data_IF_272128134142
#
_entry.id   IF_272128134142
#
_cell.length_a   1.000
_cell.length_b   1.000
_cell.length_c   1.000
_cell.angle_alpha   90.00
_cell.angle_beta   90.00
_cell.angle_gamma   90.00
#
_symmetry.space_group_name_H-M   'P 1'
#
loop_
_entity.id
_entity.type
_entity.pdbx_description
1 polymer ?
#
# COMPACT_ATOMS: atom_id res chain seq x y z
N UNK A 1 -23.19 20.61 -23.47
CA UNK A 1 -22.13 19.56 -22.67
C UNK A 1 -22.90 19.36 -21.74
N UNK A 2 -22.78 18.03 -21.54
CA UNK A 2 -23.22 17.33 -20.37
C UNK A 2 -22.53 18.15 -19.26
N UNK A 3 -23.40 18.21 -18.43
CA UNK A 3 -22.99 18.43 -17.00
C UNK A 3 -22.03 17.62 -16.47
N UNK A 4 -20.91 17.90 -16.13
CA UNK A 4 -19.51 17.15 -15.95
C UNK A 4 -20.13 16.65 -14.32
N UNK A 5 -19.96 15.56 -13.81
CA UNK A 5 -20.62 15.01 -12.45
C UNK A 5 -19.24 15.74 -11.56
N UNK A 6 -19.78 16.13 -10.40
CA UNK A 6 -18.02 16.27 -9.40
C UNK A 6 -18.00 16.03 -8.12
N UNK A 7 -17.12 15.28 -7.75
CA UNK A 7 -16.99 14.61 -6.60
C UNK A 7 -16.13 15.53 -5.84
N UNK A 8 -16.08 15.19 -4.10
CA UNK A 8 -14.75 16.30 -3.24
C UNK A 8 -14.17 14.47 -2.54
N UNK A 9 -13.08 14.91 -3.38
CA UNK A 9 -11.82 13.99 -2.38
C UNK A 9 -11.37 14.28 -1.16
N UNK A 10 -11.72 13.63 -0.04
CA UNK A 10 -11.33 14.15 1.50
C UNK A 10 -9.93 12.75 1.63
N UNK A 11 -8.82 13.92 1.54
CA UNK A 11 -7.18 12.95 1.55
C UNK A 11 -6.33 13.31 2.36
N UNK A 12 -5.29 12.77 3.08
CA UNK A 12 -4.12 13.61 3.88
C UNK A 12 -2.79 12.55 2.97
N UNK A 13 -3.07 12.14 1.78
CA UNK A 13 -1.73 12.01 1.19
C UNK A 13 -1.81 12.50 0.07
N UNK A 14 -1.43 13.49 -0.50
CA UNK A 14 -1.85 13.79 -1.30
C UNK A 14 0.12 14.64 -1.94
N UNK A 15 0.51 14.86 -3.68
CA UNK A 15 1.69 15.52 -3.60
C UNK A 15 2.47 16.65 -3.38
N UNK A 16 3.38 16.79 -2.74
CA UNK A 16 4.29 16.27 -2.27
C UNK A 16 4.63 15.05 -1.56
N UNK A 17 3.56 14.82 -1.15
CA UNK A 17 3.90 13.62 -0.04
C UNK A 17 4.51 12.71 -0.94
N UNK A 18 5.28 11.51 -0.56
CA UNK A 18 5.60 10.42 -1.13
C UNK A 18 4.83 8.88 -0.58
N UNK A 19 5.29 8.04 -0.17
CA UNK A 19 5.18 6.57 0.15
C UNK A 19 3.81 6.21 -0.62
N UNK A 20 3.75 4.93 -0.16
CA UNK A 20 2.39 3.92 -0.15
C UNK A 20 1.02 4.77 -0.78
N UNK A 21 0.75 5.51 0.50
CA UNK A 21 -0.35 6.42 0.78
C UNK A 21 -0.83 7.08 -0.32
N UNK A 22 0.14 7.80 -1.48
CA UNK A 22 -0.05 8.66 -1.89
C UNK A 22 -0.82 8.12 -3.43
N UNK A 23 0.01 7.35 -3.81
CA UNK A 23 -0.35 6.52 -4.98
C UNK A 23 -1.71 5.90 -5.87
N UNK A 24 -2.44 5.31 -4.80
CA UNK A 24 -3.56 5.38 -5.10
C UNK A 24 -4.79 6.25 -5.94
N UNK A 25 -4.73 7.37 -5.20
CA UNK A 25 -5.66 8.99 -5.19
C UNK A 25 -4.66 9.55 -6.38
N UNK A 26 -3.65 9.76 -6.64
CA UNK A 26 -2.81 10.36 -7.38
C UNK A 26 -3.56 9.16 -9.06
N UNK A 27 -2.88 8.17 -9.01
CA UNK A 27 -2.99 7.33 -10.13
C UNK A 27 -4.46 7.36 -10.84
N UNK A 28 -5.60 7.11 -8.95
CA UNK A 28 -7.06 6.85 -9.89
C UNK A 28 -7.97 8.37 -10.35
N UNK A 29 -6.97 9.45 -9.81
CA UNK A 29 -7.53 10.80 -10.06
C UNK A 29 -7.65 11.46 -11.61
N UNK A 30 -6.38 11.03 -11.79
CA UNK A 30 -5.65 11.34 -13.39
C UNK A 30 -6.86 10.74 -14.62
N UNK A 31 -7.60 9.69 -13.87
CA UNK A 31 -8.79 9.22 -15.03
C UNK A 31 -10.27 9.85 -15.06
N UNK A 32 -10.00 10.51 -13.72
CA UNK A 32 -11.60 10.65 -13.48
C UNK A 32 -12.52 11.95 -14.43
N UNK A 33 -11.90 12.54 -15.27
CA UNK A 33 -12.20 13.53 -15.92
C UNK A 33 -12.69 13.28 -17.51
N UNK A 34 -11.93 11.76 -17.79
CA UNK A 34 -12.28 10.69 -18.78
C UNK A 34 -13.37 9.84 -18.96
N UNK A 35 -13.67 10.04 -17.61
CA UNK A 35 -14.87 9.18 -17.24
C UNK A 35 -16.18 10.08 -16.35
N UNK A 36 -15.69 10.91 -17.29
CA UNK A 36 -17.30 12.08 -17.02
C UNK A 36 -17.49 12.89 -15.50
N UNK A 37 -16.12 12.56 -15.07
CA UNK A 37 -16.15 12.80 -13.44
C UNK A 37 -14.99 14.24 -13.04
N UNK A 38 -16.09 15.54 -12.61
CA UNK A 38 -14.54 16.63 -12.03
C UNK A 38 -14.36 16.00 -10.68
N UNK A 39 -13.08 15.94 -10.15
CA UNK A 39 -12.59 15.74 -8.50
C UNK A 39 -11.60 17.49 -8.42
N UNK A 40 -12.79 17.46 -6.90
CA UNK A 40 -11.37 18.61 -6.23
C UNK A 40 -11.16 18.13 -4.83
N UNK A 41 -10.12 17.74 -4.58
CA UNK A 41 -9.32 17.62 -3.95
C UNK A 41 -8.54 18.60 -2.52
N UNK A 42 -9.00 17.55 -1.65
CA UNK A 42 -8.79 18.60 -0.03
C UNK A 42 -7.90 17.54 0.47
N UNK A 43 -6.79 18.57 0.60
CA UNK A 43 -6.02 17.62 1.37
C UNK A 43 -4.80 18.73 2.37
N UNK A 44 -3.88 18.17 3.15
CA UNK A 44 -3.27 19.20 4.09
C UNK A 44 -2.23 20.25 3.48
N UNK A 45 -2.14 21.50 4.06
CA UNK A 45 -0.72 22.45 3.07
C UNK A 45 0.56 22.00 3.75
N UNK A 46 0.29 21.65 4.91
CA UNK A 46 1.78 22.18 5.79
C UNK A 46 1.58 20.37 7.19
N UNK A 47 1.18 19.37 6.28
CA UNK A 47 1.61 18.40 6.92
C UNK A 47 2.69 17.96 7.25
N UNK A 48 3.46 16.93 7.52
CA UNK A 48 5.12 16.24 8.28
C UNK A 48 4.69 14.95 7.20
N UNK A 49 5.02 14.85 6.52
CA UNK A 49 5.36 13.27 5.75
C UNK A 49 6.56 13.08 6.32
N UNK A 50 6.68 11.80 5.83
CA UNK A 50 7.95 10.96 6.06
C UNK A 50 8.84 10.84 5.42
N UNK A 51 7.92 11.36 3.69
CA UNK A 51 8.89 11.17 2.61
C UNK A 51 8.52 12.23 2.08
N UNK A 52 8.90 13.07 0.98
CA UNK A 52 8.73 14.19 0.33
C UNK A 52 9.24 13.45 -1.13
N UNK A 53 8.14 13.74 -2.52
CA UNK A 53 8.81 13.22 -3.43
C UNK A 53 8.14 14.27 -4.34
N UNK A 54 8.50 15.34 -4.79
CA UNK A 54 8.42 16.64 -5.82
C UNK A 54 8.09 16.44 -7.20
N UNK A 55 8.95 14.94 -7.36
CA UNK A 55 8.17 14.43 -8.68
C UNK A 55 6.99 13.52 -8.78
N UNK A 56 6.50 13.42 -7.92
CA UNK A 56 4.74 13.04 -7.82
C UNK A 56 4.13 14.26 -8.05
N UNK A 57 4.67 15.46 -7.96
CA UNK A 57 3.91 16.79 -8.38
C UNK A 57 3.72 17.15 -9.80
N UNK A 58 4.37 16.63 -10.50
CA UNK A 58 4.46 16.56 -11.92
C UNK A 58 3.19 15.61 -12.96
N UNK A 59 3.26 14.86 -11.77
CA UNK A 59 2.08 13.44 -12.22
C UNK A 59 0.59 14.10 -11.67
N UNK A 60 0.01 15.11 -11.08
CA UNK A 60 -1.05 15.88 -11.30
C UNK A 60 -1.64 16.37 -12.18
N UNK A 61 -2.93 16.08 -12.81
CA UNK A 61 -3.27 16.90 -13.78
C UNK A 61 -3.76 17.84 -13.56
N UNK A 62 -3.81 18.68 -14.62
CA UNK A 62 -4.40 19.57 -14.36
C UNK A 62 -5.68 20.43 -14.27
N UNK A 63 -6.85 19.20 -14.50
CA UNK A 63 -8.32 18.85 -14.35
C UNK A 63 -8.78 18.98 -13.03
N UNK A 64 -7.70 18.71 -12.51
CA UNK A 64 -7.86 18.64 -10.94
C UNK A 64 -8.17 20.43 -9.95
N UNK A 65 -9.23 20.14 -9.29
CA UNK A 65 -8.93 21.37 -8.22
C UNK A 65 -8.31 21.16 -6.91
N UNK A 66 -7.40 21.65 -7.11
CA UNK A 66 -6.82 21.29 -5.51
C UNK A 66 -7.19 22.37 -4.68
N UNK A 67 -7.55 22.05 -3.17
CA UNK A 67 -7.75 22.35 -2.42
C UNK A 67 -7.11 22.45 -1.11
N UNK A 68 -6.25 23.12 -0.94
CA UNK A 68 -4.86 23.38 0.66
C UNK A 68 -5.51 23.82 1.87
N UNK A 69 -5.47 23.11 2.63
CA UNK A 69 -5.70 24.26 4.17
C UNK A 69 -4.42 23.11 5.76
N UNK A 70 -4.18 24.32 5.95
CA UNK A 70 -3.03 24.02 7.38
C UNK A 70 -3.67 23.00 8.30
N UNK A 71 -3.15 22.53 8.75
CA UNK A 71 -4.03 21.52 10.20
C UNK A 71 -2.75 21.75 11.37
N UNK A 72 -3.07 21.07 12.30
CA UNK A 72 -2.73 21.46 13.51
C UNK A 72 -2.37 19.61 14.16
N UNK A 73 -1.19 19.46 13.89
CA UNK A 73 -0.34 18.18 14.39
C UNK A 73 0.60 18.57 15.79
N UNK A 74 0.10 17.94 16.52
CA UNK A 74 0.92 18.06 18.13
C UNK A 74 2.17 17.59 18.17
N UNK A 75 2.84 16.90 17.35
CA UNK A 75 4.31 16.02 17.48
C UNK A 75 4.95 16.85 16.78
N UNK A 76 4.59 18.39 16.10
CA UNK A 76 5.71 19.27 15.19
C UNK A 76 6.30 19.83 16.84
N UNK A 77 5.67 19.83 17.96
CA UNK A 77 5.80 20.74 19.03
C UNK A 77 7.08 20.27 20.18
N UNK A 78 6.92 18.73 19.81
CA UNK A 78 7.41 17.78 21.04
C UNK A 78 9.00 17.51 20.33
N UNK A 79 9.65 17.67 20.18
CA UNK A 79 10.48 18.17 19.21
C UNK A 79 11.25 17.23 18.29
N UNK A 80 12.32 17.31 17.57
CA UNK A 80 12.48 15.91 16.04
C UNK A 80 13.65 14.80 17.13
N UNK A 81 13.85 15.22 18.21
CA UNK A 81 14.82 14.44 19.18
C UNK A 81 14.36 12.61 19.13
N UNK A 82 13.19 12.64 18.64
CA UNK A 82 12.11 11.42 19.14
C UNK A 82 11.42 10.82 18.61
N UNK A 83 11.79 10.77 17.36
CA UNK A 83 11.13 10.46 16.19
C UNK A 83 11.35 9.09 15.92
N UNK A 84 10.87 8.02 16.55
CA UNK A 84 10.90 6.62 15.63
C UNK A 84 10.04 6.72 14.45
N UNK A 85 10.23 6.48 13.36
CA UNK A 85 9.73 6.28 11.92
C UNK A 85 8.50 5.66 12.23
N UNK A 86 7.49 5.99 12.35
CA UNK A 86 6.08 5.48 13.17
C UNK A 86 5.59 5.38 11.79
N UNK A 87 6.62 4.53 10.17
CA UNK A 87 5.68 4.29 9.16
C UNK A 87 5.79 3.45 9.01
N UNK A 88 4.97 1.86 9.38
CA UNK A 88 4.95 0.72 9.16
C UNK A 88 6.00 -0.32 10.28
N UNK A 89 5.28 -0.35 11.53
CA UNK A 89 6.29 -1.56 11.83
C UNK A 89 7.12 -0.53 13.10
N UNK A 90 6.63 -0.79 14.31
CA UNK A 90 7.76 -0.48 15.74
C UNK A 90 8.91 -1.50 15.78
N UNK A 91 10.14 -0.89 15.22
CA UNK A 91 11.05 -1.46 15.13
C UNK A 91 11.20 -1.75 17.00
N UNK A 92 11.68 -3.34 16.87
CA UNK A 92 11.58 -4.31 18.38
C UNK A 92 12.29 -3.81 18.52
N UNK A 93 13.31 -2.85 19.13
CA UNK A 93 14.84 -2.62 19.56
C UNK A 93 14.51 -2.10 20.87
N UNK A 94 15.03 -3.26 21.73
CA UNK A 94 15.58 -3.07 23.48
C UNK A 94 14.89 -1.93 23.83
N UNK A 95 14.44 -2.16 25.19
CA UNK A 95 14.42 -0.77 26.14
C UNK A 95 13.13 0.20 26.26
N UNK A 96 12.25 0.16 25.25
CA UNK A 96 11.42 1.34 25.19
C UNK A 96 11.21 2.06 27.06
N UNK A 97 11.84 3.06 26.51
CA UNK A 97 11.61 4.05 27.65
C UNK A 97 10.48 4.23 28.09
N UNK A 98 10.32 4.01 29.49
CA UNK A 98 8.50 4.84 30.20
C UNK A 98 8.06 5.45 29.51
N UNK A 99 8.89 6.60 29.07
CA UNK A 99 8.08 7.75 28.30
C UNK A 99 7.67 7.08 26.83
N UNK A 100 8.77 6.07 25.86
CA UNK A 100 8.12 5.79 24.63
C UNK A 100 6.81 4.94 24.79
N UNK A 101 6.04 4.35 26.00
CA UNK A 101 5.31 3.33 26.41
C UNK A 101 4.13 4.72 26.56
N UNK A 102 4.34 6.06 27.58
CA UNK A 102 3.43 6.60 27.86
C UNK A 102 3.07 7.32 26.44
N UNK A 103 3.64 7.66 25.42
CA UNK A 103 3.66 8.30 24.27
C UNK A 103 2.78 7.68 23.30
N UNK A 104 3.00 6.31 23.31
CA UNK A 104 2.39 5.33 22.50
C UNK A 104 0.66 5.20 23.51
N UNK A 105 0.36 4.79 24.81
CA UNK A 105 -0.49 4.94 25.28
C UNK A 105 -1.13 6.17 25.08
N UNK A 106 -0.50 7.32 25.50
CA UNK A 106 -1.34 8.55 25.10
C UNK A 106 -1.70 8.70 23.14
N UNK A 107 -1.11 7.87 22.69
CA UNK A 107 -1.51 8.00 21.51
C UNK A 107 -2.56 6.96 21.00
N UNK A 108 -3.01 6.08 21.76
CA UNK A 108 -3.75 5.01 21.31
C UNK A 108 -5.10 5.32 22.20
N UNK A 109 -5.07 6.03 23.09
CA UNK A 109 -6.61 6.14 24.12
C UNK A 109 -6.54 7.82 24.24
N UNK A 110 -5.93 8.90 23.73
CA UNK A 110 -6.26 9.76 23.99
C UNK A 110 -6.45 10.58 22.30
N UNK A 111 -6.27 10.35 21.69
CA UNK A 111 -5.70 10.83 19.65
C UNK A 111 -6.69 9.92 19.22
N UNK A 112 -8.32 9.61 19.43
CA UNK A 112 -9.02 9.02 18.39
C UNK A 112 -9.88 10.07 17.86
N UNK A 113 -10.00 9.65 16.50
CA UNK A 113 -9.67 8.10 15.94
C UNK A 113 -8.07 8.35 15.69
N UNK A 114 -7.37 9.10 15.52
CA UNK A 114 -5.93 8.64 14.93
C UNK A 114 -5.11 10.37 15.49
N UNK A 115 -4.09 10.24 15.14
CA UNK A 115 -3.07 11.80 15.36
C UNK A 115 -4.13 12.85 15.07
N UNK A 116 -4.86 12.65 13.79
CA UNK A 116 -5.50 13.93 12.95
C UNK A 116 -6.02 14.33 13.29
N UNK A 117 -6.70 13.79 14.52
CA UNK A 117 -8.11 14.19 15.00
C UNK A 117 -8.25 15.61 15.35
N UNK A 118 -7.77 16.34 15.65
CA UNK A 118 -7.60 18.10 15.23
C UNK A 118 -7.78 18.88 14.10
N UNK A 119 -7.51 17.74 12.70
CA UNK A 119 -8.20 18.27 12.09
C UNK A 119 -9.68 17.84 11.55
N UNK A 120 -9.78 17.04 12.00
CA UNK A 120 -11.50 16.80 11.66
C UNK A 120 -12.55 18.38 11.77
N UNK A 121 -12.57 18.82 13.17
CA UNK A 121 -13.48 20.02 13.46
C UNK A 121 -13.01 21.55 12.20
N UNK A 122 -11.94 21.76 11.77
CA UNK A 122 -11.44 22.57 11.42
C UNK A 122 -11.65 22.23 9.83
N UNK A 123 -11.61 20.93 9.06
CA UNK A 123 -12.23 20.35 7.69
C UNK A 123 -13.70 20.66 7.88
N UNK A 124 -14.28 19.77 8.57
CA UNK A 124 -15.33 20.17 8.95
C UNK A 124 -16.38 21.23 8.75
N UNK A 125 -16.07 22.14 9.01
CA UNK A 125 -16.50 23.83 9.23
C UNK A 125 -15.89 24.44 7.76
N UNK A 126 -15.17 23.91 7.24
CA UNK A 126 -14.46 24.52 6.08
C UNK A 126 -15.11 24.45 4.82
N UNK A 127 -15.11 22.63 4.74
CA UNK A 127 -15.75 21.62 3.96
C UNK A 127 -17.13 21.74 3.61
N UNK A 128 -18.03 22.42 4.94
CA UNK A 128 -19.49 22.60 4.78
C UNK A 128 -19.73 24.33 4.13
N UNK A 129 -18.95 24.95 4.31
CA UNK A 129 -18.77 26.45 4.08
C UNK A 129 -18.75 26.05 2.32
N UNK A 130 -17.68 25.43 1.80
CA UNK A 130 -17.13 25.25 0.60
C UNK A 130 -18.32 24.73 0.01
N UNK A 131 -19.04 23.24 0.58
CA UNK A 131 -20.14 22.91 -0.23
C UNK A 131 -21.41 23.46 -0.58
N UNK A 132 -21.48 24.69 0.20
CA UNK A 132 -22.31 25.58 -0.05
C UNK A 132 -22.16 26.69 -1.26
N UNK A 133 -21.01 27.11 -1.41
CA UNK A 133 -20.18 27.83 -2.52
C UNK A 133 -20.65 26.87 -3.77
N UNK A 134 -20.19 25.58 -3.79
CA UNK A 134 -20.00 24.78 -4.81
C UNK A 134 -21.00 23.66 -4.93
N UNK A 135 -22.31 23.47 -5.32
CA UNK A 135 -23.53 23.14 -5.40
C UNK A 135 -23.30 21.89 -6.38
N UNK A 136 -22.49 22.17 -6.97
CA UNK A 136 -22.85 20.66 -8.51
C UNK A 136 -21.31 19.88 -7.66
N UNK A 137 -20.88 19.40 -6.69
CA UNK A 137 -20.65 18.24 -5.90
C UNK A 137 -21.33 17.92 -5.04
N UNK A 138 -22.01 16.83 -5.80
CA UNK A 138 -22.70 15.67 -5.28
C UNK A 138 -22.55 14.71 -4.28
N UNK A 139 -21.16 14.37 -4.51
CA UNK A 139 -20.50 13.01 -4.16
C UNK A 139 -19.30 13.24 -3.15
N UNK A 140 -19.04 12.78 -1.66
CA UNK A 140 -17.54 12.83 -1.27
C UNK A 140 -17.50 11.83 -1.07
N UNK A 141 -16.02 12.03 -1.08
CA UNK A 141 -15.14 10.42 -1.00
C UNK A 141 -13.94 10.99 0.27
N UNK A 142 -13.94 9.82 0.90
CA UNK A 142 -13.16 10.00 2.08
C UNK A 142 -11.78 8.66 2.27
N UNK A 143 -10.95 9.14 2.36
CA UNK A 143 -10.09 7.77 1.81
C UNK A 143 -9.03 7.77 3.14
N UNK A 144 -9.00 6.33 3.97
CA UNK A 144 -8.00 6.55 5.03
C UNK A 144 -7.45 4.88 5.12
N UNK A 145 -6.67 5.11 5.48
CA UNK A 145 -5.97 6.17 6.63
C UNK A 145 -5.31 7.40 6.35
N UNK A 146 -5.28 8.31 7.50
CA UNK A 146 -5.82 8.32 8.63
C UNK A 146 -7.60 8.09 8.75
N UNK A 147 -7.84 7.48 9.63
CA UNK A 147 -9.36 7.49 9.64
C UNK A 147 -10.56 8.83 9.87
N UNK A 148 -9.77 9.40 10.65
CA UNK A 148 -10.30 10.83 10.70
C UNK A 148 -10.66 11.26 9.98
N UNK A 149 -10.51 11.42 7.96
CA UNK A 149 -11.09 11.53 7.59
C UNK A 149 -12.64 10.89 6.65
N UNK A 150 -12.50 9.85 7.45
CA UNK A 150 -13.83 9.19 7.73
C UNK A 150 -15.03 9.74 8.66
N UNK A 151 -14.71 10.07 9.75
CA UNK A 151 -15.36 10.84 10.61
C UNK A 151 -15.57 12.75 9.71
N UNK A 152 -14.36 12.90 9.14
CA UNK A 152 -14.95 14.33 8.48
C UNK A 152 -16.11 14.26 7.28
N UNK A 153 -15.99 12.97 6.55
CA UNK A 153 -17.44 12.47 5.69
C UNK A 153 -18.49 12.52 6.47
N UNK A 154 -18.39 11.17 7.35
CA UNK A 154 -19.52 11.46 8.20
C UNK A 154 -20.35 12.57 8.91
N UNK A 155 -19.86 13.64 9.19
CA UNK A 155 -19.94 14.84 9.78
C UNK A 155 -20.81 15.06 8.83
N UNK A 156 -20.36 15.68 7.48
CA UNK A 156 -20.75 16.08 6.20
C UNK A 156 -21.89 15.52 5.72
N UNK A 157 -21.59 13.88 5.76
CA UNK A 157 -23.09 13.62 5.25
C UNK A 157 -24.42 13.77 6.92
N UNK A 158 -24.72 13.85 7.69
CA UNK A 158 -25.24 14.14 8.42
C UNK A 158 -26.15 15.68 8.29
N UNK A 159 -24.46 16.35 7.64
CA UNK A 159 -25.03 17.62 7.85
C UNK A 159 -26.19 17.72 6.75
N UNK A 160 -25.84 17.09 5.35
CA UNK A 160 -26.36 17.37 4.04
C UNK A 160 -26.71 15.87 3.50
N UNK A 161 -27.71 15.63 4.25
CA UNK A 161 -28.67 13.95 4.26
C UNK A 161 -28.07 13.49 2.76
N UNK A 162 -28.40 14.35 1.58
CA UNK A 162 -28.81 13.80 0.05
C UNK A 162 -26.65 13.93 -1.01
N UNK A 163 -26.24 14.69 -0.08
CA UNK A 163 -25.04 14.30 -0.72
C UNK A 163 -24.64 12.57 -0.45
N UNK A 164 -23.76 12.32 -1.42
CA UNK A 164 -23.47 10.85 -1.55
C UNK A 164 -21.88 10.68 -0.46
N UNK A 165 -21.86 9.81 0.15
CA UNK A 165 -20.70 9.58 0.85
C UNK A 165 -20.01 8.10 0.18
N UNK A 166 -18.96 8.38 0.19
CA UNK A 166 -18.52 6.93 -0.73
C UNK A 166 -16.70 6.56 0.44
N UNK A 167 -16.79 5.71 1.42
CA UNK A 167 -15.96 5.32 2.26
C UNK A 167 -14.81 5.12 1.89
N UNK A 168 -13.46 5.16 1.30
CA UNK A 168 -12.45 4.27 1.20
C UNK A 168 -11.59 3.97 1.90
N UNK A 169 -11.37 2.67 2.75
CA UNK A 169 -10.81 2.35 3.15
C UNK A 169 -9.85 1.51 2.71
N UNK A 170 -8.71 1.79 2.87
CA UNK A 170 -7.20 1.15 1.94
C UNK A 170 -6.90 0.20 3.11
N UNK A 171 -6.84 0.45 4.10
CA UNK A 171 -6.50 -0.51 5.45
C UNK A 171 -7.48 -0.66 6.15
N UNK A 172 -8.07 -1.56 7.11
CA UNK A 172 -8.86 -2.22 8.15
C UNK A 172 -8.67 -1.14 9.19
N UNK A 173 -9.57 -1.03 10.26
CA UNK A 173 -9.31 0.60 11.21
C UNK A 173 -9.19 -0.30 12.37
N UNK A 174 -9.89 -0.95 13.01
CA UNK A 174 -9.38 -1.61 14.03
C UNK A 174 -8.68 -2.52 13.96
N UNK A 175 -9.09 -3.54 12.84
CA UNK A 175 -8.21 -4.60 12.77
C UNK A 175 -7.01 -4.94 11.88
N UNK A 176 -6.32 -4.24 12.49
CA UNK A 176 -5.25 -3.66 11.48
C UNK A 176 -4.24 -4.29 12.60
N UNK A 177 -3.01 -4.70 11.56
CA UNK A 177 -2.15 -5.72 12.39
C UNK A 177 -1.00 -4.87 14.19
N UNK A 178 -0.88 -3.67 13.95
CA UNK A 178 -0.19 -2.81 14.41
C UNK A 178 -1.19 -2.02 15.58
N UNK A 179 -2.59 -2.08 15.87
CA UNK A 179 -3.69 -1.88 16.25
C UNK A 179 -3.55 -2.33 17.68
N UNK A 180 -3.14 -3.34 17.99
CA UNK A 180 -2.64 -3.50 19.52
C UNK A 180 -1.53 -3.49 20.56
N UNK A 181 -0.58 -2.51 19.33
CA UNK A 181 0.76 -2.34 20.01
C UNK A 181 0.24 -0.40 19.68
N UNK A 182 -0.68 -0.15 19.77
CA UNK A 182 -1.13 1.61 20.24
C UNK A 182 -1.59 1.31 22.10
N UNK A 183 -1.43 0.26 22.37
CA UNK A 183 -1.91 -0.20 23.82
C UNK A 183 -3.61 0.31 24.35
N UNK A 184 -4.38 0.59 23.22
CA UNK A 184 -5.52 0.97 23.82
C UNK A 184 -6.33 0.35 24.83
N UNK A 185 -6.74 1.28 25.75
CA UNK A 185 -7.80 0.90 27.19
C UNK A 185 -9.52 0.95 26.94
N UNK A 186 -9.94 -0.07 27.51
CA UNK A 186 -10.99 -0.49 27.12
C UNK A 186 -11.97 0.34 26.42
N UNK A 187 -11.85 1.77 27.10
CA UNK A 187 -12.68 2.96 26.62
C UNK A 187 -12.41 3.32 25.80
N UNK A 188 -11.18 3.54 25.01
CA UNK A 188 -10.43 3.73 24.20
C UNK A 188 -10.76 2.95 22.85
N UNK A 189 -10.71 1.35 22.99
CA UNK A 189 -10.80 0.41 22.36
C UNK A 189 -12.16 0.79 21.99
N UNK A 190 -13.69 0.59 22.41
CA UNK A 190 -14.57 0.64 22.60
C UNK A 190 -15.15 1.75 21.80
N UNK A 191 -14.21 2.69 21.60
CA UNK A 191 -14.92 4.37 21.15
C UNK A 191 -14.88 3.89 19.50
N UNK A 192 -13.19 3.30 19.32
CA UNK A 192 -12.74 2.95 18.26
C UNK A 192 -13.44 2.25 17.23
N UNK A 193 -13.86 1.28 18.00
CA UNK A 193 -14.97 -0.18 17.07
C UNK A 193 -16.32 0.62 17.22
N UNK A 194 -16.54 1.76 18.17
CA UNK A 194 -17.79 2.28 17.49
C UNK A 194 -18.16 3.35 16.16
N UNK A 195 -16.71 3.89 16.41
CA UNK A 195 -16.59 5.23 15.43
C UNK A 195 -16.63 4.51 13.84
N UNK A 196 -15.71 3.09 13.95
CA UNK A 196 -15.63 2.39 12.75
C UNK A 196 -16.77 1.83 12.24
N UNK A 197 -17.42 1.27 12.98
CA UNK A 197 -19.18 0.90 12.78
C UNK A 197 -19.73 1.84 12.08
N UNK A 198 -19.75 2.81 12.89
CA UNK A 198 -20.53 4.07 12.18
C UNK A 198 -20.34 4.55 11.26
N UNK A 199 -19.22 4.68 10.94
CA UNK A 199 -18.89 5.35 9.18
C UNK A 199 -18.69 3.90 8.46
N UNK A 200 -18.72 2.81 8.83
CA UNK A 200 -19.57 1.97 7.67
C UNK A 200 -20.85 1.93 7.35
N UNK A 201 -21.58 2.17 8.61
CA UNK A 201 -23.51 1.66 8.51
C UNK A 201 -23.67 3.30 8.30
N UNK A 202 -22.82 4.63 8.11
CA UNK A 202 -23.76 5.14 7.77
C UNK A 202 -23.34 5.98 6.27
N UNK A 203 -21.74 5.54 5.57
CA UNK A 203 -21.83 5.74 4.35
C UNK A 203 -22.72 5.40 3.21
N UNK A 204 -22.77 5.93 1.85
CA UNK A 204 -23.83 5.62 1.12
C UNK A 204 -22.75 4.28 0.43
N UNK A 205 -21.81 4.01 0.47
CA UNK A 205 -20.58 2.96 -0.16
C UNK A 205 -19.52 2.96 0.56
N UNK A 206 -18.98 1.64 0.80
CA UNK A 206 -17.80 1.10 0.83
C UNK A 206 -16.70 0.93 0.49
N UNK A 207 -16.08 1.00 0.13
CA UNK A 207 -14.58 0.82 -0.79
C UNK A 207 -13.58 -0.26 -0.18
N UNK A 208 -12.75 -1.24 -0.27
CA UNK A 208 -11.43 -1.34 0.08
C UNK A 208 -10.79 -1.88 -0.95
N UNK A 209 -9.57 -2.45 -0.51
CA UNK A 209 -8.71 -2.69 -1.78
C UNK A 209 -8.20 -4.21 -2.10
N UNK A 210 -8.69 -5.15 -1.06
CA UNK A 210 -8.87 -6.65 -1.44
C UNK A 210 -10.51 -7.33 -0.93
N UNK A 211 -10.49 -8.24 -1.20
CA UNK A 211 -11.79 -9.14 -0.81
C UNK A 211 -11.45 -9.52 0.90
N UNK A 212 -10.37 -10.49 1.33
CA UNK A 212 -10.08 -10.48 2.55
C UNK A 212 -10.38 -8.79 3.62
N UNK A 213 -10.37 -7.90 3.14
CA UNK A 213 -10.57 -6.73 3.62
C UNK A 213 -11.88 -6.01 3.85
N UNK A 214 -12.76 -6.75 2.51
CA UNK A 214 -13.96 -6.46 2.37
C UNK A 214 -14.82 -7.42 3.18
N UNK A 215 -14.40 -8.63 3.44
CA UNK A 215 -14.80 -9.57 4.31
C UNK A 215 -14.58 -8.66 5.67
N UNK A 216 -13.55 -8.56 6.30
CA UNK A 216 -13.69 -7.89 7.96
C UNK A 216 -14.64 -6.44 8.02
N UNK A 217 -14.70 -5.90 6.76
CA UNK A 217 -15.42 -4.41 7.48
C UNK A 217 -16.83 -4.76 6.88
N UNK A 218 -17.31 -5.77 5.94
CA UNK A 218 -18.31 -6.15 6.00
C UNK A 218 -19.42 -6.92 7.37
N UNK A 219 -18.65 -7.95 7.84
CA UNK A 219 -18.38 -8.44 9.74
C UNK A 219 -19.24 -7.28 10.07
N UNK A 220 -18.47 -5.80 10.23
CA UNK A 220 -18.36 -4.87 11.14
C UNK A 220 -19.53 -4.28 10.73
N UNK A 221 -19.55 -3.86 9.47
CA UNK A 221 -20.97 -2.89 9.12
C UNK A 221 -21.84 -3.52 9.17
N UNK A 222 -21.89 -4.67 8.85
CA UNK A 222 -23.37 -5.92 8.80
C UNK A 222 -23.70 -4.80 7.08
N UNK A 223 -22.56 -5.15 6.34
CA UNK A 223 -23.31 -4.68 4.77
C UNK A 223 -21.95 -4.97 3.65
N UNK A 224 -22.80 -5.01 2.51
CA UNK A 224 -21.85 -4.98 1.68
C UNK A 224 -20.88 -4.29 1.21
N UNK A 225 -19.46 -4.59 1.20
CA UNK A 225 -18.28 -3.38 0.80
C UNK A 225 -17.62 -4.31 -0.67
N UNK A 226 -17.55 -2.72 -1.54
CA UNK A 226 -16.88 -3.23 -2.78
C UNK A 226 -15.59 -3.01 -2.70
N UNK A 227 -15.04 -3.98 -3.50
CA UNK A 227 -13.71 -4.24 -3.99
C UNK A 227 -12.81 -3.28 -5.23
N UNK A 228 -12.23 -2.18 -4.94
CA UNK A 228 -11.64 -1.60 -6.15
C UNK A 228 -9.66 -1.24 -5.38
N UNK A 229 -9.26 -2.37 -6.37
CA UNK A 229 -7.61 -2.68 -5.52
C UNK A 229 -6.79 -1.59 -5.73
N UNK A 230 -5.63 -1.72 -5.58
CA UNK A 230 -4.75 -0.83 -5.57
C UNK A 230 -4.24 -1.47 -7.11
N UNK A 231 -3.55 -0.15 -7.97
CA UNK A 231 -3.18 -0.34 -9.16
C UNK A 231 -1.69 0.22 -9.75
N UNK A 232 -1.47 -0.25 -11.10
CA UNK A 232 -0.34 0.94 -11.47
C UNK A 232 -0.68 1.22 -13.30
N UNK A 233 0.13 2.31 -13.11
CA UNK A 233 0.30 3.03 -14.76
C UNK A 233 0.98 1.97 -15.55
N UNK A 234 0.21 1.38 -16.83
CA UNK A 234 1.30 0.94 -17.82
C UNK A 234 2.15 1.85 -18.27
N UNK A 235 2.38 3.17 -18.70
CA UNK A 235 3.10 3.83 -19.45
C UNK A 235 4.62 3.73 -18.86
N UNK A 236 4.39 3.83 -17.33
CA UNK A 236 6.61 3.37 -17.06
C UNK A 236 7.19 2.33 -17.51
N UNK A 237 6.51 1.27 -18.71
CA UNK A 237 6.99 0.30 -19.17
C UNK A 237 7.17 -0.22 -20.76
N UNK A 238 6.86 1.49 -21.02
CA UNK A 238 7.14 1.47 -23.12
C UNK A 238 8.45 0.76 -22.86
N UNK A 239 8.22 0.38 -24.09
CA UNK A 239 9.30 -0.52 -25.67
C UNK A 239 10.77 -0.34 -25.64
N UNK A 240 11.45 0.27 -24.28
CA UNK A 240 12.87 -0.17 -24.24
C UNK A 240 13.36 -1.34 -23.93
N UNK A 241 13.64 -1.87 -25.06
CA UNK A 241 14.44 -3.03 -24.22
C UNK A 241 15.33 -3.10 -23.71
N UNK A 242 15.15 -3.70 -22.63
CA UNK A 242 16.04 -3.55 -21.09
C UNK A 242 17.11 -4.77 -21.45
N UNK A 243 18.51 -5.15 -21.13
CA UNK A 243 19.34 -6.10 -21.01
C UNK A 243 18.87 -6.38 -19.94
N UNK A 244 18.60 -7.85 -19.51
CA UNK A 244 18.53 -8.27 -18.49
C UNK A 244 19.65 -9.14 -17.88
N UNK A 245 19.92 -8.92 -16.22
CA UNK A 245 20.73 -9.25 -15.70
C UNK A 245 21.62 -10.50 -16.14
N UNK A 246 22.95 -10.71 -15.98
CA UNK A 246 23.42 -11.78 -16.89
C UNK A 246 23.78 -12.70 -15.68
N UNK A 247 23.48 -12.43 -14.58
CA UNK A 247 23.67 -13.33 -13.34
C UNK A 247 21.97 -14.18 -13.19
N UNK A 248 21.49 -15.24 -12.11
CA UNK A 248 20.26 -15.31 -12.28
C UNK A 248 19.82 -14.25 -10.98
N UNK A 249 19.66 -13.41 -11.59
CA UNK A 249 19.04 -12.61 -9.70
C UNK A 249 17.87 -12.66 -9.47
N UNK A 250 17.77 -12.87 -8.20
CA UNK A 250 16.47 -12.75 -7.15
C UNK A 250 16.62 -11.00 -6.45
N UNK A 251 15.38 -10.34 -7.13
CA UNK A 251 15.55 -9.49 -6.47
C UNK A 251 14.68 -8.96 -5.11
N UNK A 252 14.80 -8.24 -4.84
CA UNK A 252 13.56 -7.25 -3.26
C UNK A 252 14.01 -6.07 -3.74
N UNK A 253 12.41 -5.34 -4.02
CA UNK A 253 12.57 -4.02 -3.47
C UNK A 253 11.89 -3.28 -2.61
N UNK A 254 12.43 -2.46 -1.85
CA UNK A 254 12.03 -1.38 -0.93
C UNK A 254 11.99 -2.04 0.26
N UNK A 255 11.26 -1.87 1.72
CA UNK A 255 11.52 -2.48 2.88
C UNK A 255 11.58 -3.89 3.48
N UNK A 256 12.47 -4.79 3.72
CA UNK A 256 12.51 -5.79 4.43
C UNK A 256 12.81 -5.93 5.95
N UNK A 257 11.78 -5.82 6.76
CA UNK A 257 11.61 -5.69 8.19
C UNK A 257 12.17 -7.24 8.35
N UNK A 258 12.30 -7.72 9.62
CA UNK A 258 12.24 -9.17 10.23
C UNK A 258 10.91 -10.02 9.99
N UNK A 259 9.56 -9.38 9.66
CA UNK A 259 8.45 -10.19 9.91
C UNK A 259 8.69 -10.43 8.26
N UNK A 260 9.66 -10.28 7.15
CA UNK A 260 9.45 -10.32 6.07
C UNK A 260 10.62 -11.11 5.64
N UNK A 261 11.26 -12.02 6.42
CA UNK A 261 12.27 -12.98 6.42
C UNK A 261 12.00 -13.82 5.28
N UNK A 262 12.08 -14.42 4.60
CA UNK A 262 11.79 -15.29 3.77
C UNK A 262 12.55 -16.51 4.16
N UNK A 263 12.85 -17.66 5.01
CA UNK A 263 13.80 -17.98 5.85
C UNK A 263 14.00 -18.97 4.69
N UNK A 264 12.64 -19.52 4.40
CA UNK A 264 12.44 -20.71 3.35
C UNK A 264 13.25 -20.67 2.27
N UNK A 265 13.23 -19.39 1.80
CA UNK A 265 14.11 -19.68 0.52
C UNK A 265 15.87 -19.51 1.22
N UNK A 266 16.43 -19.01 1.55
CA UNK A 266 17.54 -18.74 1.87
C UNK A 266 18.02 -20.37 2.42
N UNK A 267 17.11 -20.91 3.20
CA UNK A 267 17.55 -22.36 3.20
C UNK A 267 17.73 -23.33 1.94
N UNK A 268 16.81 -22.78 0.83
CA UNK A 268 16.70 -23.59 -0.90
C UNK A 268 17.59 -23.59 -1.49
N UNK A 269 18.13 -21.77 -1.50
CA UNK A 269 19.03 -21.17 -1.97
C UNK A 269 20.91 -21.89 -1.34
N UNK A 270 21.00 -21.98 -0.19
CA UNK A 270 21.81 -22.50 0.21
C UNK A 270 22.07 -24.07 -0.07
N UNK A 271 20.82 -24.67 0.08
CA UNK A 271 21.10 -26.41 0.10
C UNK A 271 21.73 -26.29 -1.49
N UNK A 272 20.83 -25.48 -2.83
CA UNK A 272 20.91 -25.48 -3.83
C UNK A 272 22.73 -25.31 -4.56
N UNK A 273 22.93 -24.23 -3.53
CA UNK A 273 24.86 -23.73 -4.07
C UNK A 273 25.62 -24.85 -3.71
N UNK A 274 25.13 -26.27 -2.64
CA UNK A 274 26.12 -26.71 -1.95
C UNK A 274 26.70 -27.62 -3.37
N UNK A 275 25.54 -28.14 -3.84
CA UNK A 275 24.86 -29.48 -4.59
C UNK A 275 25.72 -29.11 -6.14
N UNK A 276 25.27 -27.40 -6.55
CA UNK A 276 25.24 -26.96 -7.73
C UNK A 276 26.48 -26.34 -7.79
N UNK A 277 27.47 -25.97 -8.04
CA UNK A 277 28.22 -24.65 -8.70
C UNK A 277 28.11 -23.67 -9.46
N UNK A 278 27.85 -24.64 -10.66
CA UNK A 278 27.33 -23.29 -11.55
C UNK A 278 26.21 -22.52 -11.04
N UNK A 279 25.13 -23.06 -10.20
CA UNK A 279 24.10 -22.30 -9.44
C UNK A 279 24.74 -21.20 -8.66
N UNK A 280 25.70 -21.66 -8.16
CA UNK A 280 26.29 -20.85 -6.91
C UNK A 280 27.19 -19.77 -7.28
N UNK A 281 27.62 -20.09 -8.47
CA UNK A 281 28.24 -18.55 -9.37
C UNK A 281 27.20 -18.25 -10.18
N UNK A 282 26.41 -18.57 -10.30
CA UNK A 282 25.61 -17.66 -11.13
C UNK A 282 24.17 -16.69 -10.41
N UNK A 283 23.80 -17.21 -9.29
CA UNK A 283 22.89 -16.81 -7.94
C UNK A 283 23.39 -15.60 -8.01
N UNK A 284 22.19 -14.39 -8.10
CA UNK A 284 22.65 -13.21 -6.85
C UNK A 284 21.78 -12.66 -6.46
N UNK A 285 21.12 -12.84 -5.12
CA UNK A 285 20.29 -11.30 -4.10
C UNK A 285 20.50 -10.61 -4.34
N UNK A 286 19.20 -9.74 -4.88
CA UNK A 286 19.79 -8.12 -5.07
C UNK A 286 18.63 -8.01 -3.90
N UNK A 287 18.64 -6.82 -2.71
CA UNK A 287 18.11 -6.38 -1.99
C UNK A 287 18.39 -4.87 -1.33
N UNK A 288 16.92 -4.17 -2.69
CA UNK A 288 17.31 -2.64 -2.73
C UNK A 288 16.13 -1.88 -1.76
N UNK A 289 16.86 -1.32 -0.74
CA UNK A 289 15.93 -0.28 0.09
C UNK A 289 16.26 -0.36 1.41
N UNK A 290 15.41 0.09 2.46
CA UNK A 290 15.90 -0.41 3.67
C UNK A 290 15.76 -1.79 4.38
N UNK A 291 16.78 -2.86 4.19
CA UNK A 291 16.32 -3.64 5.28
C UNK A 291 17.03 -4.11 6.61
N UNK A 292 16.20 -4.83 7.44
CA UNK A 292 16.62 -4.97 8.33
C UNK A 292 18.05 -6.14 9.06
N UNK A 293 18.69 -5.02 9.65
CA UNK A 293 20.01 -6.50 9.86
C UNK A 293 19.53 -7.86 10.02
N UNK A 294 19.49 -8.23 10.19
CA UNK A 294 18.97 -9.78 10.94
C UNK A 294 18.62 -10.34 9.70
N UNK A 295 18.29 -9.38 8.62
CA UNK A 295 18.24 -10.56 7.32
C UNK A 295 19.76 -10.89 6.57
N UNK A 296 20.79 -9.69 6.57
CA UNK A 296 22.10 -10.23 6.51
C UNK A 296 22.61 -11.15 7.42
N UNK A 297 22.50 -11.49 8.50
CA UNK A 297 22.56 -12.52 9.52
C UNK A 297 22.35 -13.72 9.34
N UNK A 298 21.07 -13.33 8.68
CA UNK A 298 20.44 -14.75 8.04
C UNK A 298 20.98 -15.41 6.53
N UNK A 299 21.52 -14.50 5.90
CA UNK A 299 22.23 -15.15 4.60
C UNK A 299 23.86 -15.47 4.83
N UNK A 300 24.18 -14.59 5.83
CA UNK A 300 25.70 -15.60 6.64
C UNK A 300 25.64 -17.05 6.94
N UNK A 301 24.29 -16.57 7.98
CA UNK A 301 24.14 -18.13 8.31
C UNK A 301 23.77 -19.29 8.03
N UNK A 302 23.00 -18.82 5.99
CA UNK A 302 22.68 -20.03 5.11
C UNK A 302 24.02 -19.88 4.31
N UNK A 303 25.52 -19.17 4.72
CA UNK A 303 26.73 -19.82 3.58
C UNK A 303 26.03 -18.65 2.28
N UNK A 304 25.39 -17.41 2.02
CA UNK A 304 24.57 -16.73 1.18
C UNK A 304 25.48 -15.24 1.11
N UNK A 305 26.80 -15.03 2.09
CA UNK A 305 27.44 -13.95 1.63
C UNK A 305 27.85 -13.32 0.65
N UNK A 306 28.11 -14.47 -0.47
CA UNK A 306 29.15 -13.93 -1.37
C UNK A 306 28.14 -13.79 -2.83
N UNK A 307 26.77 -14.26 -2.11
CA UNK A 307 25.41 -14.31 -3.27
C UNK A 307 24.78 -13.36 -3.02
N UNK A 308 24.74 -12.22 -2.35
CA UNK A 308 24.39 -10.69 -2.01
C UNK A 308 24.58 -9.49 -2.75
N UNK A 309 23.47 -8.90 -2.81
CA UNK A 309 24.12 -7.40 -3.03
C UNK A 309 22.86 -6.33 -2.49
N UNK A 310 23.63 -5.41 -1.60
CA UNK A 310 22.66 -4.68 -1.32
C UNK A 310 23.11 -3.25 -1.93
N UNK A 311 21.90 -2.51 -1.50
CA UNK A 311 21.49 -0.96 -2.27
C UNK A 311 20.69 -0.23 -1.30
N UNK A 312 21.45 0.74 -0.76
CA UNK A 312 20.49 1.69 0.56
C UNK A 312 19.39 2.26 -0.36
N UNK A 313 19.27 2.78 -1.02
CA UNK A 313 18.62 4.18 -1.76
C UNK A 313 18.81 3.86 -3.36
N UNK A 314 17.70 3.98 -4.15
CA UNK A 314 17.83 4.27 -5.28
C UNK A 314 16.56 5.12 -5.92
N UNK A 315 16.70 5.95 -6.81
CA UNK A 315 15.61 6.92 -7.72
C UNK A 315 14.78 5.91 -7.74
N UNK A 316 13.53 6.52 -8.17
CA UNK A 316 12.16 5.56 -8.12
C UNK A 316 12.30 5.27 -10.01
N UNK A 317 13.01 5.59 -10.78
CA UNK A 317 13.07 5.70 -12.02
C UNK A 317 14.47 4.29 -12.27
N UNK A 318 15.98 4.59 -11.42
CA UNK A 318 16.69 3.72 -10.98
C UNK A 318 15.73 2.15 -10.79
N UNK A 319 15.12 2.11 -9.88
CA UNK A 319 14.13 1.12 -8.74
C UNK A 319 13.11 0.73 -10.00
N UNK A 320 12.96 1.08 -11.39
CA UNK A 320 12.23 0.68 -11.87
C UNK A 320 13.12 -0.02 -13.22
N UNK A 321 13.72 0.44 -13.57
CA UNK A 321 15.06 -0.37 -14.76
C UNK A 321 15.86 -1.54 -14.25
N UNK A 322 15.88 -1.59 -12.65
CA UNK A 322 16.61 -2.71 -12.09
C UNK A 322 15.42 -3.68 -11.75
N UNK A 323 13.90 -3.08 -11.77
CA UNK A 323 13.21 -4.09 -11.65
C UNK A 323 12.64 -4.80 -13.20
N UNK A 324 13.13 -4.25 -14.12
CA UNK A 324 12.68 -4.87 -15.52
C UNK A 324 14.02 -5.79 -15.74
N UNK A 325 15.08 -5.08 -15.48
CA UNK A 325 16.61 -5.58 -15.53
C UNK A 325 16.55 -7.14 -14.79
N UNK A 326 16.29 -7.63 -13.88
CA UNK A 326 15.97 -8.63 -12.70
C UNK A 326 15.69 -9.76 -13.16
N UNK A 327 16.02 -11.17 -13.15
CA UNK A 327 15.57 -12.40 -13.86
C UNK A 327 14.11 -12.46 -13.11
N UNK A 328 14.11 -11.98 -11.26
CA UNK A 328 13.36 -12.92 -10.68
C UNK A 328 13.16 -11.72 -9.80
N UNK A 329 11.29 -11.28 -9.40
CA UNK A 329 11.38 -10.61 -8.06
C UNK A 329 10.81 -10.97 -7.23
N UNK A 330 11.47 -10.58 -6.40
CA UNK A 330 11.06 -11.48 -4.79
C UNK A 330 10.01 -10.66 -3.86
N UNK A 331 8.98 -11.36 -4.03
CA UNK A 331 7.70 -10.54 -3.04
C UNK A 331 7.67 -11.49 -2.00
N UNK A 332 7.92 -10.84 -0.63
CA UNK A 332 7.52 -11.65 0.54
C UNK A 332 6.42 -10.84 1.61
N UNK A 333 5.19 -11.17 1.61
CA UNK A 333 4.01 -10.65 2.79
C UNK A 333 4.40 -10.64 3.96
N UNK A 334 4.24 -9.86 5.01
CA UNK A 334 4.32 -10.12 6.31
C UNK A 334 3.86 -11.12 7.04
N UNK A 335 4.54 -11.87 7.84
CA UNK A 335 4.25 -12.85 8.73
C UNK A 335 3.56 -12.35 10.30
N UNK A 336 2.38 -11.88 9.94
CA UNK A 336 1.42 -11.68 11.02
C UNK A 336 0.24 -12.00 11.11
N UNK A 337 -0.71 -11.79 12.03
CA UNK A 337 -1.86 -12.01 12.40
C UNK A 337 -3.08 -11.81 11.35
N UNK A 338 -2.50 -10.72 10.68
CA UNK A 338 -3.94 -9.90 9.75
C UNK A 338 -3.15 -10.01 7.79
N UNK A 339 -2.51 -10.61 7.90
CA UNK A 339 -1.83 -10.95 6.11
C UNK A 339 -2.45 -11.10 5.21
N UNK A 340 -3.82 -12.13 5.36
CA UNK A 340 -4.38 -12.77 4.09
C UNK A 340 -4.95 -11.60 3.36
N UNK A 341 -5.37 -10.72 3.66
CA UNK A 341 -5.62 -9.04 3.12
C UNK A 341 -4.85 -7.98 2.92
N UNK A 342 -3.50 -8.49 2.72
CA UNK A 342 -2.59 -7.49 2.69
C UNK A 342 -2.08 -7.78 1.14
N UNK A 343 -2.27 -6.97 0.04
CA UNK A 343 -1.88 -6.68 -1.41
C UNK A 343 -1.10 -5.58 -1.61
N UNK A 344 -0.13 -5.42 -1.42
CA UNK A 344 1.17 -4.84 -1.58
C UNK A 344 0.97 -3.86 -2.83
N UNK A 345 1.55 -2.62 -2.75
CA UNK A 345 1.37 -1.75 -3.83
C UNK A 345 2.77 -2.31 -4.59
N UNK A 346 3.89 -3.07 -4.12
CA UNK A 346 4.72 -3.71 -4.43
C UNK A 346 4.54 -5.05 -5.28
N UNK A 347 3.36 -5.46 -5.23
CA UNK A 347 3.10 -6.90 -6.49
C UNK A 347 2.26 -5.78 -7.86
N UNK A 348 1.87 -4.41 -7.25
CA UNK A 348 1.23 -4.05 -8.36
C UNK A 348 2.59 -3.58 -9.54
N UNK A 349 3.79 -2.57 -8.63
CA UNK A 349 4.70 -2.07 -9.63
C UNK A 349 5.95 -3.59 -10.06
N UNK A 350 5.78 -4.78 -9.73
CA UNK A 350 6.42 -5.80 -10.09
C UNK A 350 5.93 -6.52 -11.29
N UNK A 351 4.01 -6.79 -11.07
CA UNK A 351 3.44 -6.74 -12.33
C UNK A 351 3.34 -5.86 -13.57
N UNK A 352 4.17 -4.30 -13.54
CA UNK A 352 4.68 -3.76 -14.73
C UNK A 352 6.11 -4.18 -14.67
N UNK A 353 6.61 -4.74 -13.85
CA UNK A 353 8.41 -5.32 -14.63
C UNK A 353 8.35 -6.31 -15.62
N UNK A 354 6.95 -6.92 -15.97
CA UNK A 354 7.09 -8.27 -16.95
C UNK A 354 7.92 -9.30 -16.31
N UNK A 355 8.63 -9.59 -15.24
CA UNK A 355 9.51 -10.13 -14.90
C UNK A 355 8.80 -11.29 -13.80
N UNK A 356 8.88 -12.65 -13.69
CA UNK A 356 8.58 -13.47 -12.92
C UNK A 356 8.94 -12.83 -11.72
N UNK A 357 7.73 -13.20 -10.60
CA UNK A 357 7.17 -13.29 -9.52
C UNK A 357 7.19 -14.52 -8.41
N UNK A 358 8.55 -14.46 -7.86
CA UNK A 358 8.63 -15.22 -6.10
C UNK A 358 7.44 -14.26 -5.04
N UNK A 359 6.06 -15.07 -4.93
CA UNK A 359 5.69 -14.66 -3.53
C UNK A 359 5.79 -15.42 -2.66
N UNK A 360 6.10 -15.23 -1.37
CA UNK A 360 6.18 -15.87 -0.30
C UNK A 360 5.17 -15.02 1.03
N UNK A 361 4.18 -15.97 1.34
CA UNK A 361 3.24 -15.37 1.91
C UNK A 361 2.01 -16.53 2.63
N UNK A 362 1.25 -15.94 2.98
CA UNK A 362 -0.05 -17.14 3.86
C UNK A 362 -0.94 -17.62 3.37
N UNK A 363 -1.46 -19.24 2.97
CA UNK A 363 -2.17 -19.28 1.76
C UNK A 363 -3.57 -19.33 2.04
N UNK A 364 -4.38 -18.99 1.08
CA UNK A 364 -5.42 -18.20 1.03
C UNK A 364 -5.75 -16.95 1.07
N UNK A 365 -4.69 -16.04 0.95
CA UNK A 365 -5.00 -14.68 0.58
C UNK A 365 -4.96 -14.09 -0.52
N UNK A 366 -5.38 -13.07 -0.69
CA UNK A 366 -5.53 -11.72 -1.39
C UNK A 366 -4.19 -11.95 -2.69
N UNK A 367 -2.82 -12.11 -2.25
CA UNK A 367 -1.81 -12.27 -2.64
C UNK A 367 -1.82 -13.74 -3.62
N UNK A 368 -1.90 -14.73 -2.97
CA UNK A 368 -2.06 -15.97 -3.31
C UNK A 368 -3.32 -15.87 -4.63
N UNK A 369 -4.60 -15.39 -4.77
CA UNK A 369 -5.77 -15.32 -5.73
C UNK A 369 -5.00 -14.28 -6.74
N UNK A 370 -4.32 -12.97 -6.64
CA UNK A 370 -3.50 -12.31 -7.39
C UNK A 370 -2.76 -12.68 -8.37
N UNK A 371 -2.03 -13.60 -7.97
CA UNK A 371 -0.97 -14.17 -8.69
C UNK A 371 -1.43 -15.52 -9.35
N UNK A 372 -2.35 -16.44 -8.95
CA UNK A 372 -2.71 -17.18 -9.72
C UNK A 372 -3.76 -16.14 -10.78
N UNK A 373 -4.67 -15.54 -10.54
CA UNK A 373 -5.50 -14.51 -11.65
C UNK A 373 -4.53 -14.03 -12.91
N UNK A 374 -3.40 -14.13 -12.29
CA UNK A 374 -2.34 -12.92 -13.32
C UNK A 374 -1.31 -13.74 -13.99
N UNK A 375 -0.81 -15.25 -13.47
CA UNK A 375 -0.55 -16.16 -13.62
C UNK A 375 1.36 -15.44 -13.92
N UNK A 376 1.64 -14.22 -13.27
CA UNK A 376 2.47 -13.92 -13.10
C UNK A 376 3.91 -13.74 -12.12
N UNK A 377 3.74 -15.50 -12.22
CA UNK A 377 4.98 -16.11 -11.36
C UNK A 377 4.72 -17.09 -10.36
N UNK A 378 5.10 -17.59 -9.38
CA UNK A 378 4.87 -18.50 -8.34
C UNK A 378 4.38 -17.94 -7.17
N UNK A 379 3.12 -18.56 -6.51
CA UNK A 379 3.09 -18.08 -4.92
C UNK A 379 3.52 -19.60 -3.76
N UNK A 380 3.87 -19.25 -3.62
CA UNK A 380 4.63 -20.09 -1.87
C UNK A 380 4.20 -20.26 -0.91
N UNK A 381 3.94 -20.32 -0.21
CA UNK A 381 3.72 -20.41 1.76
C UNK A 381 4.57 -20.56 2.11
N UNK A 382 5.27 -20.01 3.09
CA UNK A 382 6.05 -19.56 3.70
C UNK A 382 7.47 -20.51 4.29
N UNK A 383 6.45 -21.73 4.43
CA UNK A 383 7.19 -23.20 5.05
C UNK A 383 7.53 -24.11 3.64
N UNK A 384 7.01 -23.63 2.82
CA UNK A 384 7.01 -24.90 1.65
C UNK A 384 8.36 -25.13 0.87
N UNK A 385 9.30 -25.86 1.24
CA UNK A 385 10.74 -26.17 1.08
C UNK A 385 10.20 -26.89 -0.34
N UNK A 386 9.58 -28.00 -0.40
CA UNK A 386 9.56 -28.37 -2.12
C UNK A 386 9.23 -27.72 -3.01
N UNK A 387 8.20 -26.96 -3.04
CA UNK A 387 7.67 -26.02 -3.89
C UNK A 387 8.62 -24.99 -4.71
N UNK A 388 9.38 -24.41 -3.29
CA UNK A 388 10.29 -23.51 -3.23
C UNK A 388 11.44 -24.16 -4.24
N UNK A 389 11.84 -25.41 -3.76
CA UNK A 389 13.11 -25.93 -4.39
C UNK A 389 12.81 -26.28 -6.02
N UNK A 390 12.28 -26.74 -5.87
CA UNK A 390 11.18 -27.24 -7.64
C UNK A 390 11.12 -26.29 -8.35
N UNK A 391 10.21 -24.99 -7.88
CA UNK A 391 10.52 -23.76 -8.53
C UNK A 391 11.66 -23.14 -8.91
N UNK A 392 12.57 -22.91 -7.90
CA UNK A 392 13.90 -21.91 -8.25
C UNK A 392 14.86 -22.89 -9.26
N UNK A 393 14.83 -24.28 -9.38
CA UNK A 393 15.92 -25.34 -10.48
C UNK A 393 15.10 -24.89 -11.36
N UNK A 394 13.62 -24.82 -11.83
CA UNK A 394 13.10 -24.98 -13.16
C UNK A 394 13.15 -23.73 -13.42
N UNK A 395 13.18 -22.50 -12.95
CA UNK A 395 13.25 -21.33 -13.34
C UNK A 395 15.54 -21.24 -13.77
N UNK A 396 15.84 -21.54 -13.10
CA UNK A 396 17.22 -21.92 -13.48
C UNK A 396 17.87 -22.27 -14.70
N UNK A 397 17.02 -23.39 -14.86
CA UNK A 397 17.21 -24.35 -16.30
C UNK A 397 16.44 -22.90 -17.41
N UNK A 398 15.35 -22.59 -17.12
CA UNK A 398 14.94 -21.50 -17.96
C UNK A 398 15.93 -20.42 -18.25
N UNK A 399 16.69 -20.04 -16.99
CA UNK A 399 17.53 -18.94 -17.55
C UNK A 399 18.57 -19.30 -17.93
N UNK A 400 19.40 -20.57 -18.23
CA UNK A 400 20.46 -21.33 -18.38
C UNK A 400 19.93 -21.06 -19.95
N UNK A 401 18.90 -21.09 -20.27
CA UNK A 401 18.29 -21.27 -21.89
C UNK A 401 18.24 -20.16 -22.66
N UNK A 402 18.12 -19.41 -22.04
CA UNK A 402 17.79 -17.77 -22.25
C UNK A 402 16.40 -17.59 -22.51
N UNK A 403 15.49 -18.43 -21.71
CA UNK A 403 14.19 -18.55 -21.67
C UNK A 403 13.21 -17.79 -20.64
N UNK A 404 13.86 -17.35 -19.59
CA UNK A 404 12.81 -16.94 -18.28
C UNK A 404 12.09 -16.07 -18.56
N UNK A 405 10.64 -16.28 -19.09
CA UNK A 405 10.22 -15.12 -19.01
C UNK A 405 8.60 -15.04 -18.57
N UNK A 406 8.43 -13.95 -18.16
CA UNK A 406 6.80 -14.00 -17.54
C UNK A 406 5.68 -13.83 -18.69
N UNK A 407 4.53 -15.26 -18.77
CA UNK A 407 3.63 -14.52 -19.65
C UNK A 407 2.22 -14.48 -18.44
N UNK A 408 2.62 -13.05 -18.23
CA UNK A 408 1.38 -12.46 -17.59
C UNK A 408 -0.09 -12.50 -18.11
N UNK A 409 -0.95 -12.96 -17.28
CA UNK A 409 -2.50 -12.38 -18.04
C UNK A 409 -3.32 -11.43 -17.36
N UNK A 410 -4.37 -10.99 -17.56
CA UNK A 410 -5.33 -10.39 -16.95
C UNK A 410 -4.78 -9.09 -16.20
N UNK A 411 -3.92 -8.51 -16.77
CA UNK A 411 -3.26 -7.63 -16.22
C UNK A 411 -4.38 -6.38 -16.14
N UNK A 412 -4.98 -5.99 -17.47
CA UNK A 412 -5.43 -4.52 -17.17
C UNK A 412 -6.32 -4.80 -16.23
N UNK A 413 -7.08 -5.75 -15.59
CA UNK A 413 -8.03 -5.18 -13.90
C UNK A 413 -7.14 -5.00 -12.84
N UNK A 414 -6.28 -4.40 -13.24
CA UNK A 414 -5.20 -3.85 -12.11
C UNK A 414 -4.69 -2.07 -12.82
N UNK A 415 -4.75 -2.16 -13.82
CA UNK A 415 -4.45 -0.83 -14.48
C UNK A 415 -5.27 0.61 -13.95
N UNK A 416 -4.77 1.62 -13.46
CA UNK A 416 -5.40 2.47 -12.28
C UNK A 416 -6.87 3.07 -13.61
N UNK A 417 -6.46 2.61 -14.58
CA UNK A 417 -7.56 3.74 -16.07
C UNK A 417 -8.94 2.73 -15.78
N UNK A 418 -8.38 1.41 -15.91
CA UNK A 418 -9.63 0.14 -15.49
C UNK A 418 -10.27 0.58 -14.04
N UNK A 419 -9.22 0.37 -12.90
CA UNK A 419 -10.05 1.10 -11.41
C UNK A 419 -10.55 2.15 -11.32
N UNK A 420 -10.49 3.49 -12.23
CA UNK A 420 -10.58 4.43 -12.34
C UNK A 420 -12.06 4.34 -13.07
N UNK A 421 -12.28 3.43 -14.11
CA UNK A 421 -13.65 3.37 -14.77
C UNK A 421 -14.50 2.93 -13.85
N UNK A 422 -13.93 1.96 -12.67
CA UNK A 422 -14.76 1.01 -12.14
C UNK A 422 -15.40 1.74 -10.74
N UNK A 423 -14.34 2.49 -10.34
CA UNK A 423 -14.57 3.80 -8.77
C UNK A 423 -15.64 4.69 -10.16
N UNK A 424 -15.79 5.06 -10.66
CA UNK A 424 -16.91 6.33 -11.46
C UNK A 424 -17.78 5.64 -11.92
N UNK A 425 -17.72 4.07 -12.29
CA UNK A 425 -19.31 3.36 -12.19
C UNK A 425 -20.11 3.73 -11.02
N UNK A 426 -19.01 3.26 -9.70
CA UNK A 426 -19.83 2.86 -8.58
C UNK A 426 -20.09 4.45 -8.12
N UNK A 427 -19.58 5.09 -8.41
CA UNK A 427 -20.23 6.94 -7.96
C UNK A 427 -21.36 7.20 -9.19
N UNK A 428 -21.73 6.59 -10.11
CA UNK A 428 -22.83 6.96 -11.06
C UNK A 428 -24.00 6.25 -10.41
N UNK A 429 -23.41 4.68 -10.11
CA UNK A 429 -24.92 3.93 -9.80
C UNK A 429 -25.40 4.75 -8.20
N UNK A 430 -25.01 5.94 -7.85
CA UNK A 430 -25.29 6.69 -6.41
C UNK A 430 -26.33 7.53 -6.83
N UNK A 431 -26.28 8.01 -8.02
CA UNK A 431 -26.80 9.42 -8.20
C UNK A 431 -28.10 8.92 -9.37
#
# INVERSE_FOLDING_TARGET
>A
MEDKKTALLITYYWPPAGGAGVHRWLRLSNYFIENGWKLHVYCPENAEWPIIDNELQKQVTSDLTIIRKSIFEPHKYLGKKNNPNVSGGLTRNSKSSIIQKLIIWTRGNLFIPDARVFWIRPSFRFLKKYLNEHPEITTIISTGPPHSLHVIGQKLKKERPKIKWVADFRDPWTDIDFYQELLPGKWADKRQHNLEKKCLQEADEIVTISDNCAEGLSKIGQRKVEVITNGYNFPYFDEEKIDLDSKFTIAHFGSMSFPRNPEILWNVLSDICKENSSFKNDLLVNLIGPVDFTIFERLIIHQLERNYKYIALVTHQESIQMQRASQIMLLVANRTGNVKGILTGKFFEYLGAKRPILAIGEADSDLETAMNLTQCGKFISYDDYSTTRTEILKWYDLFQENKLECNSINLDMYSSQSLAKKYCALLDSLL
#
